data_IF_361041449460
#
_entry.id   IF_361041449460
#
_cell.length_a   1.000
_cell.length_b   1.000
_cell.length_c   1.000
_cell.angle_alpha   90.00
_cell.angle_beta   90.00
_cell.angle_gamma   90.00
#
_symmetry.space_group_name_H-M   'P 1'
#
loop_
_entity.id
_entity.type
_entity.pdbx_description
1 polymer ?
#
# COMPACT_ATOMS: atom_id res chain seq x y z
N UNK A 1 -1.85 47.52 -24.71
CA UNK A 1 -1.31 45.65 -24.26
C UNK A 1 -1.62 44.61 -26.23
N UNK A 2 -0.50 44.08 -26.42
CA UNK A 2 -0.74 44.05 -28.09
C UNK A 2 -0.88 43.06 -27.89
N UNK A 3 -1.85 42.36 -28.91
CA UNK A 3 -2.23 41.42 -29.14
C UNK A 3 -1.80 40.34 -30.24
N UNK A 4 -0.67 39.97 -29.17
CA UNK A 4 0.36 38.75 -30.07
C UNK A 4 -0.66 37.72 -29.93
N UNK A 5 -0.74 37.37 -31.18
CA UNK A 5 -1.24 35.86 -31.69
C UNK A 5 -0.11 34.63 -31.37
N UNK A 6 -0.28 33.75 -30.52
CA UNK A 6 0.55 32.34 -30.36
C UNK A 6 -0.37 31.25 -30.99
N UNK A 7 0.26 30.24 -31.08
CA UNK A 7 -0.01 28.99 -31.51
C UNK A 7 0.18 28.11 -30.33
N UNK A 8 1.51 28.57 -29.08
CA UNK A 8 1.87 27.66 -28.15
C UNK A 8 2.08 28.31 -27.04
N UNK A 9 1.61 27.78 -26.05
CA UNK A 9 1.65 28.54 -24.47
C UNK A 9 2.44 27.34 -24.01
N UNK A 10 3.60 28.10 -22.99
CA UNK A 10 4.28 27.05 -21.89
C UNK A 10 3.31 27.37 -20.55
N UNK A 11 4.10 26.72 -19.85
CA UNK A 11 3.98 26.66 -18.20
C UNK A 11 5.02 26.36 -17.69
N UNK A 12 5.29 26.71 -16.52
CA UNK A 12 6.37 26.69 -15.66
C UNK A 12 6.65 25.88 -14.60
N UNK A 13 6.60 25.61 -13.47
CA UNK A 13 6.20 25.29 -12.25
C UNK A 13 7.88 25.46 -11.85
N UNK A 14 7.96 26.47 -10.74
CA UNK A 14 9.07 26.84 -9.84
C UNK A 14 9.01 26.22 -8.59
N UNK A 15 9.86 25.15 -7.83
CA UNK A 15 9.58 24.89 -6.36
C UNK A 15 10.73 26.00 -6.35
N UNK A 16 10.61 26.81 -4.80
CA UNK A 16 11.61 27.12 -3.80
C UNK A 16 11.10 27.00 -2.49
N UNK A 17 12.27 27.20 -1.72
CA UNK A 17 12.48 27.01 -0.25
C UNK A 17 12.63 28.92 0.13
N UNK A 18 11.65 29.12 0.67
CA UNK A 18 11.87 30.52 1.22
C UNK A 18 12.89 30.40 2.61
N UNK A 19 12.85 32.18 3.08
CA UNK A 19 13.55 32.18 4.11
C UNK A 19 12.94 33.04 4.57
N UNK A 20 13.05 33.91 6.16
CA UNK A 20 12.26 34.58 6.69
C UNK A 20 12.19 36.16 5.79
N UNK A 21 13.48 36.48 5.48
CA UNK A 21 13.63 37.69 4.73
C UNK A 21 13.51 37.59 3.54
N UNK A 22 13.20 36.40 2.71
CA UNK A 22 12.90 35.86 1.31
C UNK A 22 11.81 34.82 0.82
N UNK A 23 10.53 35.68 1.14
CA UNK A 23 9.28 34.62 1.33
C UNK A 23 8.15 35.43 0.30
N UNK A 24 8.14 36.69 -0.29
CA UNK A 24 7.78 36.91 -1.36
C UNK A 24 7.52 36.25 -2.78
N UNK A 25 6.60 35.43 -3.04
CA UNK A 25 6.51 34.48 -4.32
C UNK A 25 6.08 35.16 -5.24
N UNK A 26 5.26 36.68 -4.98
CA UNK A 26 4.61 37.20 -6.28
C UNK A 26 6.12 37.86 -7.11
N UNK A 27 6.84 38.88 -6.19
CA UNK A 27 8.32 39.12 -6.73
C UNK A 27 8.68 38.14 -7.09
N UNK A 28 8.86 37.12 -6.67
CA UNK A 28 9.75 35.92 -7.15
C UNK A 28 9.24 35.72 -8.47
N UNK A 29 8.06 35.41 -8.93
CA UNK A 29 7.83 34.96 -9.77
C UNK A 29 7.81 35.50 -10.83
N UNK A 30 7.43 36.78 -10.74
CA UNK A 30 8.04 37.86 -11.62
C UNK A 30 9.44 38.32 -12.25
N UNK A 31 10.46 38.03 -10.95
CA UNK A 31 11.75 37.97 -10.95
C UNK A 31 12.27 36.74 -12.26
N UNK A 32 11.74 36.08 -11.58
CA UNK A 32 12.52 34.33 -12.94
C UNK A 32 12.01 34.93 -14.29
N UNK A 33 10.48 34.83 -14.44
CA UNK A 33 9.79 35.09 -15.49
C UNK A 33 10.74 36.06 -16.99
N UNK A 34 11.06 37.19 -15.64
CA UNK A 34 11.97 38.36 -16.56
C UNK A 34 13.52 37.44 -17.08
N UNK A 35 14.18 37.21 -15.60
CA UNK A 35 15.61 36.85 -15.90
C UNK A 35 15.42 35.47 -16.67
N UNK A 36 14.12 34.62 -17.13
CA UNK A 36 14.16 33.14 -18.01
C UNK A 36 13.68 33.50 -19.45
N UNK A 37 13.34 34.42 -19.37
CA UNK A 37 12.59 34.79 -20.73
C UNK A 37 13.66 36.11 -21.55
N UNK A 38 14.31 36.30 -20.71
CA UNK A 38 15.63 37.51 -21.52
C UNK A 38 16.76 36.93 -21.51
N UNK A 39 17.30 35.63 -20.63
CA UNK A 39 18.32 34.95 -20.95
C UNK A 39 18.44 34.28 -22.10
N UNK A 40 19.25 34.06 -22.85
CA UNK A 40 20.14 32.82 -23.32
C UNK A 40 20.06 31.56 -23.20
N UNK A 41 20.25 31.36 -21.82
CA UNK A 41 20.39 29.54 -21.42
C UNK A 41 19.00 29.11 -21.23
N UNK A 42 18.27 29.76 -21.29
CA UNK A 42 16.45 28.86 -21.01
C UNK A 42 15.93 29.40 -22.63
N UNK A 43 15.19 28.13 -22.33
CA UNK A 43 14.70 28.01 -23.96
C UNK A 43 13.48 27.71 -24.02
N UNK A 44 12.56 28.54 -23.73
CA UNK A 44 11.42 27.83 -24.19
C UNK A 44 10.49 27.97 -25.53
N UNK A 45 9.76 27.39 -25.69
CA UNK A 45 9.15 26.93 -27.67
C UNK A 45 7.86 28.27 -27.60
N UNK A 46 8.30 28.93 -27.17
CA UNK A 46 7.52 30.48 -27.22
C UNK A 46 7.50 31.59 -26.34
N UNK A 47 7.40 33.31 -27.11
CA UNK A 47 7.56 34.16 -25.83
C UNK A 47 6.11 33.93 -25.14
N UNK A 48 4.91 33.32 -25.43
CA UNK A 48 3.74 33.26 -24.43
C UNK A 48 3.78 32.21 -23.41
N UNK A 49 4.07 32.46 -22.57
CA UNK A 49 3.48 31.40 -21.25
C UNK A 49 3.71 32.12 -19.94
N UNK A 50 3.35 31.06 -18.66
CA UNK A 50 3.01 31.65 -17.66
C UNK A 50 3.99 30.98 -16.78
N UNK A 51 4.35 31.38 -15.48
CA UNK A 51 5.75 31.00 -14.81
C UNK A 51 4.61 30.88 -13.52
N UNK A 52 4.65 29.94 -12.59
CA UNK A 52 3.72 29.35 -11.34
C UNK A 52 4.88 29.23 -10.46
N UNK A 53 4.69 29.57 -9.38
CA UNK A 53 6.18 29.51 -8.38
C UNK A 53 5.31 29.48 -7.01
N UNK A 54 5.88 28.32 -6.24
CA UNK A 54 5.37 27.67 -5.32
C UNK A 54 6.52 27.77 -4.23
N UNK A 55 6.11 28.08 -3.17
CA UNK A 55 7.17 28.33 -1.83
C UNK A 55 6.31 27.30 -0.83
N UNK A 56 7.38 25.73 -1.14
CA UNK A 56 7.33 24.60 0.02
C UNK A 56 7.26 25.10 1.61
N UNK A 57 8.33 25.94 2.26
CA UNK A 57 8.30 26.50 3.37
C UNK A 57 7.43 27.17 4.32
N UNK A 58 6.70 27.98 3.27
CA UNK A 58 5.74 28.82 3.40
C UNK A 58 4.15 28.35 3.06
N UNK A 59 3.99 27.46 2.36
CA UNK A 59 2.80 27.45 1.54
C UNK A 59 2.13 28.35 0.64
N UNK A 60 2.86 29.16 0.10
CA UNK A 60 2.67 30.23 -0.52
C UNK A 60 2.80 29.84 -2.63
N UNK A 61 2.04 30.51 -3.14
CA UNK A 61 1.99 30.29 -4.41
C UNK A 61 1.61 31.59 -5.46
N UNK A 62 2.22 31.60 -6.52
CA UNK A 62 1.45 33.05 -7.09
C UNK A 62 1.82 32.73 -8.84
N UNK A 63 1.55 33.35 -9.62
CA UNK A 63 2.06 33.38 -11.25
C UNK A 63 1.95 34.68 -11.83
N UNK A 64 3.45 34.46 -12.41
CA UNK A 64 3.30 35.60 -13.60
C UNK A 64 3.82 35.43 -15.34
N UNK A 65 3.28 35.72 -15.74
CA UNK A 65 3.35 35.70 -17.30
C UNK A 65 1.93 36.13 -18.31
N UNK A 66 1.92 35.87 -19.59
CA UNK A 66 1.22 35.87 -20.24
C UNK A 66 -0.27 35.46 -20.37
N UNK A 67 -1.32 36.00 -20.25
CA UNK A 67 -2.64 35.27 -19.66
C UNK A 67 -3.99 35.19 -21.04
N UNK A 68 -3.88 34.42 -21.44
CA UNK A 68 -5.20 34.46 -22.72
C UNK A 68 -6.30 34.52 -21.87
N UNK A 69 -7.58 34.53 -22.66
CA UNK A 69 -8.99 34.57 -22.03
C UNK A 69 -9.54 33.14 -21.57
N UNK A 70 -9.44 33.03 -20.13
CA UNK A 70 -9.92 31.82 -19.37
C UNK A 70 -9.09 31.74 -18.64
N UNK A 71 -7.80 31.59 -18.65
CA UNK A 71 -6.66 30.59 -18.33
C UNK A 71 -6.71 31.64 -16.67
N UNK A 72 -6.13 32.70 -16.67
CA UNK A 72 -6.88 33.25 -15.28
C UNK A 72 -7.30 32.49 -14.16
N UNK A 73 -8.78 32.81 -14.42
CA UNK A 73 -9.23 31.96 -13.43
C UNK A 73 -9.23 30.22 -13.35
N UNK A 74 -8.62 29.93 -14.45
CA UNK A 74 -8.47 28.56 -14.44
C UNK A 74 -7.60 27.87 -13.20
N UNK A 75 -6.17 28.70 -13.73
CA UNK A 75 -5.08 28.39 -13.21
C UNK A 75 -5.19 28.58 -11.31
N UNK A 76 -5.95 29.94 -11.38
CA UNK A 76 -6.16 30.07 -9.80
C UNK A 76 -7.27 29.32 -8.72
N UNK A 77 -8.15 28.32 -9.22
CA UNK A 77 -8.85 27.58 -9.23
C UNK A 77 -7.85 26.23 -8.85
N UNK A 78 -7.41 25.38 -10.19
CA UNK A 78 -6.31 24.52 -9.95
C UNK A 78 -5.59 24.70 -8.72
N UNK A 79 -4.85 25.79 -8.78
CA UNK A 79 -3.18 25.99 -8.07
C UNK A 79 -4.64 26.17 -6.21
N UNK A 80 -5.44 26.55 -6.09
CA UNK A 80 -6.21 26.47 -4.92
C UNK A 80 -6.36 25.25 -4.46
N UNK A 81 -6.77 24.20 -5.66
CA UNK A 81 -7.18 22.67 -5.19
C UNK A 81 -5.44 21.72 -4.69
N UNK A 82 -4.96 21.84 -5.84
CA UNK A 82 -3.82 21.62 -6.07
C UNK A 82 -2.78 21.44 -4.41
N UNK A 83 -2.86 22.99 -4.06
CA UNK A 83 -1.84 23.39 -2.93
C UNK A 83 -2.53 22.59 -1.78
N UNK A 84 -4.09 22.63 -1.63
CA UNK A 84 -4.71 21.88 -0.62
C UNK A 84 -4.79 20.13 -0.81
N UNK A 85 -5.17 19.60 -1.94
CA UNK A 85 -5.02 17.97 -2.32
C UNK A 85 -3.78 16.86 -2.73
N UNK A 86 -2.70 17.71 -3.22
CA UNK A 86 -1.96 17.39 -4.01
C UNK A 86 -0.90 16.43 -2.50
N UNK A 87 -0.92 14.51 -2.60
CA UNK A 87 -0.49 13.99 -1.95
C UNK A 87 0.91 13.91 -1.46
N UNK A 88 1.97 14.65 -2.22
CA UNK A 88 3.02 15.09 -1.98
C UNK A 88 3.58 16.48 -1.28
N UNK A 89 2.09 17.18 -1.39
CA UNK A 89 2.55 18.87 -0.47
C UNK A 89 2.17 17.81 1.27
N UNK A 90 0.98 17.18 0.82
CA UNK A 90 0.38 16.56 2.33
C UNK A 90 1.54 15.78 2.86
N UNK A 91 2.70 14.88 2.46
CA UNK A 91 4.14 13.83 2.37
C UNK A 91 5.07 15.22 3.38
N UNK A 92 5.02 15.99 2.48
CA UNK A 92 6.33 16.98 2.76
C UNK A 92 5.30 18.09 4.20
N UNK A 93 4.41 18.42 4.26
CA UNK A 93 3.64 18.91 5.57
C UNK A 93 4.13 17.65 6.46
N UNK A 94 3.55 16.52 6.81
CA UNK A 94 3.27 15.36 7.34
C UNK A 94 4.94 15.08 7.91
N UNK A 95 6.04 15.30 7.17
CA UNK A 95 7.60 15.07 7.80
C UNK A 95 7.64 16.12 8.34
N UNK A 96 7.51 17.28 8.09
CA UNK A 96 7.64 18.86 8.90
C UNK A 96 6.84 18.84 10.25
N UNK A 97 6.04 18.34 10.39
CA UNK A 97 5.30 18.26 11.25
C UNK A 97 5.79 17.24 12.67
N UNK A 98 6.28 16.25 11.48
CA UNK A 98 7.05 15.00 12.33
C UNK A 98 8.24 15.44 13.09
N UNK A 99 8.97 16.04 12.34
CA UNK A 99 10.67 16.50 12.67
C UNK A 99 10.04 17.86 13.53
N UNK A 100 9.26 18.60 13.71
CA UNK A 100 9.04 19.62 14.60
C UNK A 100 8.00 18.78 15.84
N UNK A 101 8.00 17.54 15.95
CA UNK A 101 7.18 16.71 16.68
C UNK A 101 5.47 18.03 17.47
N UNK A 102 4.97 18.39 16.17
CA UNK A 102 3.67 18.97 15.95
C UNK A 102 2.82 17.86 15.82
N UNK A 103 1.91 17.50 16.90
CA UNK A 103 0.86 16.71 17.00
C UNK A 103 -0.77 17.46 16.66
N UNK A 104 -1.34 17.10 15.75
CA UNK A 104 -2.91 17.71 15.53
C UNK A 104 -3.31 16.52 15.36
N UNK A 105 -5.07 16.46 16.17
CA UNK A 105 -5.96 15.52 16.25
C UNK A 105 -6.41 15.52 14.96
N UNK A 106 -5.93 15.90 13.61
CA UNK A 106 -6.68 15.76 12.35
C UNK A 106 -7.45 13.76 12.47
N UNK A 107 -8.89 14.23 12.28
CA UNK A 107 -9.12 12.66 11.22
C UNK A 107 -8.50 11.91 10.80
N UNK A 108 -7.59 11.12 11.15
CA UNK A 108 -7.24 10.20 10.18
C UNK A 108 -7.89 8.87 9.27
N UNK A 109 -7.35 8.48 8.44
CA UNK A 109 -9.07 7.59 7.87
C UNK A 109 -8.63 6.69 8.88
N UNK A 110 -9.78 5.73 9.35
CA UNK A 110 -10.09 4.56 10.13
C UNK A 110 -9.02 3.89 10.13
N UNK A 111 -8.48 3.07 11.24
CA UNK A 111 -7.56 1.37 10.91
C UNK A 111 -8.73 0.67 10.50
N UNK A 112 -8.23 -0.34 9.58
CA UNK A 112 -9.26 -1.65 9.86
C UNK A 112 -9.12 -1.95 11.42
N UNK A 113 -10.18 -2.48 11.97
CA UNK A 113 -10.69 -3.00 12.94
C UNK A 113 -11.61 -4.00 12.87
N UNK A 114 -12.23 -5.01 14.17
CA UNK A 114 -13.02 -5.89 13.82
C UNK A 114 -14.53 -4.84 13.72
N UNK A 115 -14.76 -3.70 13.73
CA UNK A 115 -16.31 -2.97 13.27
C UNK A 115 -16.70 -3.38 11.96
N UNK A 116 -15.10 -2.74 11.31
CA UNK A 116 -15.36 -2.34 9.75
C UNK A 116 -14.55 -3.12 9.27
N UNK A 117 -14.38 -4.65 9.58
CA UNK A 117 -13.72 -6.36 9.16
C UNK A 117 -14.68 -6.09 7.53
N UNK A 118 -15.71 -5.98 8.22
CA UNK A 118 -16.44 -6.05 6.37
C UNK A 118 -16.58 -4.86 5.21
N UNK A 119 -15.74 -4.12 5.19
CA UNK A 119 -14.81 -3.06 4.25
C UNK A 119 -14.23 -4.39 3.29
N UNK A 120 -13.67 -5.13 3.57
CA UNK A 120 -12.78 -5.63 2.66
C UNK A 120 -13.55 -7.02 1.76
N UNK A 121 -14.52 -6.66 1.54
CA UNK A 121 -14.97 -7.57 0.57
C UNK A 121 -16.46 -6.78 0.03
N UNK A 122 -16.08 -5.40 -0.18
CA UNK A 122 -16.54 -4.93 -0.88
C UNK A 122 -15.91 -4.89 -2.26
N UNK A 123 -16.83 -4.10 -3.43
CA UNK A 123 -16.52 -4.18 -4.80
C UNK A 123 -15.09 -3.87 -5.25
N UNK A 124 -14.76 -3.05 -4.09
CA UNK A 124 -13.48 -2.42 -4.33
C UNK A 124 -12.33 -3.50 -4.06
N UNK A 125 -11.03 -3.26 -5.42
CA UNK A 125 -10.05 -3.83 -5.37
C UNK A 125 -9.73 -3.33 -3.98
N UNK A 126 -9.14 -4.21 -3.56
CA UNK A 126 -7.84 -4.17 -1.53
C UNK A 126 -7.20 -5.48 -1.79
N UNK A 127 -6.10 -4.52 -1.30
CA UNK A 127 -4.51 -5.42 -1.28
C UNK A 127 -4.58 -5.03 0.18
N UNK A 128 -4.37 -6.55 0.86
CA UNK A 128 -3.51 -6.83 2.44
C UNK A 128 -1.98 -7.03 2.24
N UNK A 129 -0.87 -6.09 2.24
CA UNK A 129 0.28 -5.91 2.40
C UNK A 129 0.66 -6.47 3.91
N UNK A 130 1.65 -7.90 4.01
CA UNK A 130 2.23 -8.33 5.38
C UNK A 130 3.67 -8.32 4.50
N UNK A 131 4.83 -7.48 5.56
CA UNK A 131 6.01 -7.08 5.41
C UNK A 131 6.87 -7.96 6.44
N UNK A 132 6.28 -8.61 7.41
CA UNK A 132 6.59 -9.66 8.08
C UNK A 132 7.18 -10.99 8.01
N UNK A 133 6.40 -11.21 6.55
CA UNK A 133 7.35 -12.10 5.68
C UNK A 133 8.88 -11.78 5.57
N UNK A 134 9.91 -12.29 5.55
CA UNK A 134 11.69 -12.01 5.98
C UNK A 134 12.03 -11.63 4.85
N UNK A 135 12.81 -10.71 4.79
CA UNK A 135 13.34 -9.50 4.21
C UNK A 135 13.59 -10.62 2.32
N UNK A 136 13.38 -11.95 2.60
CA UNK A 136 13.37 -12.45 0.83
C UNK A 136 12.09 -12.58 0.74
N UNK A 137 10.99 -11.84 0.90
CA UNK A 137 9.00 -12.36 0.18
C UNK A 137 8.28 -11.25 1.17
N UNK A 138 7.71 -10.70 -0.27
CA UNK A 138 6.77 -9.96 0.05
C UNK A 138 4.83 -10.46 -0.46
N UNK A 139 4.21 -10.49 0.33
CA UNK A 139 2.86 -11.09 -0.40
C UNK A 139 1.87 -9.92 -0.12
N UNK A 140 1.01 -9.70 -1.55
CA UNK A 140 -0.14 -9.12 -1.30
C UNK A 140 -1.00 -9.86 -1.53
N UNK A 141 -2.26 -9.60 -0.85
CA UNK A 141 -3.32 -10.79 -0.58
C UNK A 141 -4.34 -9.63 -1.08
N UNK A 142 -5.21 -10.79 -2.29
CA UNK A 142 -6.69 -10.03 -2.42
C UNK A 142 -8.05 -10.76 -1.36
N UNK A 143 -8.39 -10.43 -0.29
CA UNK A 143 -9.38 -10.65 0.32
C UNK A 143 -10.84 -10.90 0.21
N UNK A 144 -10.45 -10.57 -1.28
CA UNK A 144 -12.32 -10.76 -1.82
C UNK A 144 -11.87 -11.86 -3.25
N UNK A 145 -11.05 -12.04 -3.77
CA UNK A 145 -10.79 -13.10 -4.84
C UNK A 145 -9.60 -14.54 -4.15
N UNK A 146 -9.31 -14.19 -3.20
CA UNK A 146 -7.95 -14.92 -2.83
C UNK A 146 -7.10 -15.10 -3.67
N UNK A 147 -6.57 -13.87 -4.67
CA UNK A 147 -5.46 -14.02 -5.04
C UNK A 147 -4.21 -13.34 -4.89
N UNK A 148 -3.24 -14.13 -4.28
CA UNK A 148 -2.37 -13.93 -3.63
C UNK A 148 -0.39 -13.32 -5.03
N UNK A 149 -0.46 -12.24 -4.75
CA UNK A 149 0.94 -12.10 -5.32
C UNK A 149 1.95 -12.34 -4.31
N UNK A 150 3.06 -13.36 -4.35
CA UNK A 150 4.24 -13.38 -3.93
C UNK A 150 5.81 -13.31 -4.49
N UNK A 151 5.90 -11.82 -4.21
CA UNK A 151 7.22 -11.21 -4.27
C UNK A 151 8.52 -11.92 -3.77
N UNK A 152 9.44 -12.39 -4.37
CA UNK A 152 10.80 -13.48 -4.04
C UNK A 152 11.62 -12.13 -4.45
N UNK A 153 12.52 -12.14 -3.04
CA UNK A 153 13.46 -11.22 -2.78
C UNK A 153 14.54 -11.65 -2.47
N UNK A 154 15.47 -12.25 -3.80
CA UNK A 154 16.78 -12.60 -3.65
C UNK A 154 17.98 -11.98 -2.79
N UNK A 155 19.00 -12.97 -2.51
CA UNK A 155 19.96 -12.04 -1.36
C UNK A 155 20.82 -11.30 -2.20
N UNK A 156 21.06 -11.28 -3.71
CA UNK A 156 21.62 -10.60 -3.77
C UNK A 156 21.39 -8.83 -3.96
N UNK A 157 19.71 -8.78 -4.04
CA UNK A 157 19.35 -7.19 -3.31
C UNK A 157 19.86 -6.57 -2.25
N UNK A 158 20.60 -7.30 -1.35
CA UNK A 158 20.82 -7.02 -0.17
C UNK A 158 22.79 -6.75 0.17
N UNK A 159 23.04 -7.29 -1.53
CA UNK A 159 24.36 -6.88 -1.14
C UNK A 159 25.18 -6.07 -0.82
N UNK A 160 26.11 -5.47 -1.01
CA UNK A 160 26.86 -4.27 -0.10
C UNK A 160 25.71 -2.90 0.58
N UNK A 161 24.64 -3.64 1.36
CA UNK A 161 24.08 -2.23 1.67
C UNK A 161 24.22 -2.58 3.42
N UNK A 162 23.94 -1.50 3.70
CA UNK A 162 23.33 -1.59 5.08
C UNK A 162 22.07 -1.01 5.65
N UNK A 163 21.52 -0.90 7.32
CA UNK A 163 20.66 -0.69 7.57
C UNK A 163 19.17 -1.43 6.62
N UNK A 164 19.65 -2.74 6.45
CA UNK A 164 18.73 -3.62 5.87
C UNK A 164 17.42 -3.67 6.62
N UNK A 165 16.91 -2.93 7.67
CA UNK A 165 15.59 -3.12 8.54
C UNK A 165 14.94 -2.02 7.91
N UNK A 166 15.52 -0.87 7.37
CA UNK A 166 14.70 0.47 7.05
C UNK A 166 14.93 0.01 4.95
N UNK A 167 15.72 -0.30 4.73
CA UNK A 167 16.25 -0.64 3.57
C UNK A 167 14.57 -1.79 2.91
N UNK A 168 14.60 -2.60 3.68
CA UNK A 168 13.35 -3.78 3.65
C UNK A 168 12.11 -2.84 3.28
N UNK A 169 11.53 -1.90 3.87
CA UNK A 169 10.57 -1.47 3.84
C UNK A 169 10.48 -0.31 2.58
N UNK A 170 11.51 0.28 2.38
CA UNK A 170 11.70 0.82 1.19
C UNK A 170 11.51 0.11 -0.26
N UNK A 171 12.11 -0.69 -0.66
CA UNK A 171 12.10 -1.90 -1.29
C UNK A 171 10.52 -2.62 -1.16
N UNK A 172 10.11 -3.28 -0.21
CA UNK A 172 8.60 -3.52 -0.38
C UNK A 172 7.71 -2.38 -0.70
N UNK A 173 7.74 -0.79 -0.71
CA UNK A 173 7.26 0.26 -1.41
C UNK A 173 7.46 0.48 -2.78
N UNK A 174 8.65 0.20 -3.14
CA UNK A 174 9.22 0.43 -4.26
C UNK A 174 8.45 -0.65 -5.28
N UNK A 175 8.23 -2.19 -4.89
CA UNK A 175 8.26 -3.17 -5.60
C UNK A 175 6.58 -3.25 -5.43
N UNK A 176 5.92 -2.77 -4.51
CA UNK A 176 4.48 -2.38 -4.83
C UNK A 176 3.97 -1.59 -5.66
N UNK A 177 4.71 -0.37 -5.66
CA UNK A 177 4.56 0.92 -6.56
C UNK A 177 5.22 0.15 -8.28
N UNK A 178 5.74 -0.58 -8.20
CA UNK A 178 6.49 -1.29 -9.66
C UNK A 178 4.60 -2.53 -9.72
N UNK A 179 4.73 -3.02 -8.92
CA UNK A 179 3.76 -4.33 -9.59
C UNK A 179 2.41 -3.07 -9.89
N UNK A 180 1.52 -2.21 -9.15
CA UNK A 180 0.79 -1.53 -9.80
C UNK A 180 0.79 -0.90 -11.03
N UNK A 181 1.82 -0.43 -11.14
CA UNK A 181 2.37 0.22 -12.50
C UNK A 181 2.05 -0.90 -13.43
N UNK A 182 2.37 -2.04 -13.41
CA UNK A 182 2.24 -3.41 -14.39
C UNK A 182 0.97 -3.58 -14.62
N UNK A 183 0.41 -3.66 -13.53
CA UNK A 183 -1.18 -3.59 -13.95
C UNK A 183 -1.91 -2.84 -14.83
N UNK A 184 -2.80 -3.62 -15.17
CA UNK A 184 -4.15 -2.58 -16.01
C UNK A 184 -4.78 -1.73 -14.93
N UNK A 185 -5.10 -0.31 -15.63
CA UNK A 185 -5.94 1.03 -14.37
C UNK A 185 -7.58 0.09 -13.42
N UNK A 186 -7.98 -1.13 -14.69
CA UNK A 186 -9.24 -1.88 -14.11
C UNK A 186 -8.62 -2.73 -13.03
N UNK A 187 -7.05 -3.30 -12.58
CA UNK A 187 -7.03 -4.26 -11.72
C UNK A 187 -6.30 -3.79 -10.47
N UNK A 188 -5.75 -2.05 -11.13
CA UNK A 188 -5.32 -1.60 -9.67
C UNK A 188 -6.04 -1.52 -8.55
N UNK A 189 -5.43 -1.51 -6.77
CA UNK A 189 -6.15 -1.37 -6.09
C UNK A 189 -6.32 -0.03 -5.53
N UNK A 190 -7.73 0.13 -5.14
CA UNK A 190 -8.16 1.01 -4.77
C UNK A 190 -7.77 1.47 -3.25
N UNK A 191 -7.43 0.39 -2.69
CA UNK A 191 -6.93 0.63 -1.23
C UNK A 191 -5.82 -0.69 -0.94
N UNK A 192 -4.90 -0.33 -0.26
CA UNK A 192 -4.17 -1.04 0.15
C UNK A 192 -3.77 -0.77 1.48
N UNK A 193 -3.91 -1.83 2.63
CA UNK A 193 -3.88 -2.16 4.40
C UNK A 193 -3.01 -2.76 4.16
N UNK A 194 -2.10 -1.98 5.12
CA UNK A 194 -0.49 -2.64 5.59
C UNK A 194 -1.17 -3.08 7.19
N UNK A 195 -0.36 -4.40 7.52
CA UNK A 195 0.04 -4.87 8.67
C UNK A 195 0.76 -3.80 9.97
N UNK A 196 2.14 -3.41 9.00
CA UNK A 196 2.95 -2.72 9.65
C UNK A 196 2.83 -0.91 10.00
N UNK A 197 2.41 -0.13 10.70
CA UNK A 197 2.33 1.16 11.09
C UNK A 197 3.88 2.17 10.50
N UNK A 198 4.61 1.23 10.17
CA UNK A 198 6.36 1.50 9.28
C UNK A 198 6.57 1.50 7.86
N UNK A 199 5.24 0.72 7.67
CA UNK A 199 4.96 0.39 6.01
C UNK A 199 4.12 2.14 5.31
N UNK A 200 3.39 2.58 6.21
CA UNK A 200 2.82 3.76 5.60
C UNK A 200 3.57 4.51 5.14
N UNK A 201 4.34 5.50 5.70
CA UNK A 201 5.51 6.51 5.39
C UNK A 201 6.25 5.77 3.93
N UNK A 202 6.76 4.75 3.91
CA UNK A 202 7.01 4.64 2.55
C UNK A 202 6.33 4.27 1.19
N UNK A 203 4.83 3.49 1.56
CA UNK A 203 4.04 3.77 0.72
C UNK A 203 3.75 4.95 0.20
N UNK A 204 3.27 6.02 1.20
CA UNK A 204 2.64 7.05 0.47
C UNK A 204 3.73 7.79 -0.07
N UNK A 205 4.94 7.33 -0.36
CA UNK A 205 5.80 8.59 -0.89
C UNK A 205 6.17 7.66 -2.40
N UNK A 206 5.87 6.43 -2.33
CA UNK A 206 6.08 5.66 -3.53
C UNK A 206 5.05 5.67 -4.30
N UNK A 207 3.42 5.61 -3.88
CA UNK A 207 2.31 5.99 -4.27
C UNK A 207 2.08 7.08 -4.82
N UNK A 208 2.86 8.36 -4.68
CA UNK A 208 2.33 9.55 -5.17
C UNK A 208 1.82 9.53 -6.78
N UNK A 209 2.67 8.74 -7.36
CA UNK A 209 1.99 8.62 -9.28
C UNK A 209 0.91 8.39 -9.12
N UNK A 210 -0.21 7.78 -7.63
CA UNK A 210 -1.72 6.69 -7.51
C UNK A 210 -2.61 7.47 -6.93
N UNK A 211 -2.52 9.03 -7.12
CA UNK A 211 -3.10 9.67 -6.16
C UNK A 211 -4.89 9.18 -5.70
N UNK A 212 -5.35 8.39 -5.97
CA UNK A 212 -6.96 7.47 -5.99
C UNK A 212 -6.47 6.08 -5.48
N UNK A 213 -5.16 5.87 -4.68
CA UNK A 213 -5.15 4.56 -3.90
C UNK A 213 -4.83 4.94 -2.53
N UNK A 214 -6.13 4.41 -1.68
CA UNK A 214 -5.85 4.81 0.07
C UNK A 214 -5.05 3.83 0.43
N UNK A 215 -4.34 4.43 1.27
CA UNK A 215 -3.05 4.13 2.34
C UNK A 215 -3.33 3.36 3.38
N UNK A 216 -4.31 2.41 4.21
CA UNK A 216 -4.84 2.57 5.02
C UNK A 216 -4.12 1.04 6.53
N UNK A 217 -4.25 1.56 7.93
CA UNK A 217 -3.20 0.55 8.53
C UNK A 217 -4.36 -0.25 9.59
N UNK A 218 -3.97 -1.66 9.68
CA UNK A 218 -4.76 -2.55 10.34
C UNK A 218 -4.39 -2.61 11.75
N UNK A 219 -5.11 -2.78 12.61
CA UNK A 219 -5.63 -3.19 14.08
C UNK A 219 -5.37 -4.69 14.41
N UNK A 220 -5.88 -5.20 12.98
CA UNK A 220 -5.97 -6.34 13.16
C UNK A 220 -4.18 -7.32 12.59
N UNK A 221 -4.05 -8.06 13.58
CA UNK A 221 -2.68 -8.88 13.47
C UNK A 221 -2.74 -10.10 12.91
N UNK A 222 -3.25 -10.42 11.48
CA UNK A 222 -3.16 -11.16 10.84
C UNK A 222 -1.93 -11.91 10.93
N UNK A 223 -2.06 -13.32 11.14
CA UNK A 223 -0.76 -14.13 10.84
C UNK A 223 -0.36 -14.72 9.43
N UNK A 224 -0.28 -13.42 8.68
CA UNK A 224 0.15 -14.03 7.37
C UNK A 224 1.67 -14.40 6.74
N UNK A 225 2.77 -14.14 8.03
CA UNK A 225 3.68 -14.76 8.11
C UNK A 225 3.83 -16.54 8.19
N UNK A 226 2.73 -16.60 8.64
CA UNK A 226 2.40 -18.04 8.89
C UNK A 226 2.90 -19.15 7.43
N UNK A 227 2.20 -18.49 6.29
CA UNK A 227 1.68 -19.07 5.08
C UNK A 227 3.08 -19.33 4.98
N UNK A 228 4.25 -19.23 5.57
CA UNK A 228 5.69 -19.32 4.98
C UNK A 228 6.03 -20.95 5.58
N UNK A 229 5.53 -20.92 6.18
CA UNK A 229 5.50 -22.65 6.84
C UNK A 229 4.68 -23.77 6.13
N UNK A 230 4.13 -22.94 5.39
CA UNK A 230 3.72 -24.03 4.03
C UNK A 230 4.77 -24.38 2.74
N UNK A 231 4.94 -25.73 2.50
CA UNK A 231 6.44 -26.31 1.92
C UNK A 231 5.90 -25.61 0.75
N UNK A 232 4.94 -25.50 -0.11
CA UNK A 232 4.61 -25.29 -1.06
C UNK A 232 5.56 -23.63 -1.50
N UNK A 233 5.14 -23.02 -0.15
CA UNK A 233 5.73 -21.52 -0.68
C UNK A 233 7.34 -21.78 0.36
N UNK A 234 7.66 -22.36 0.79
CA UNK A 234 8.66 -22.31 1.69
C UNK A 234 10.24 -23.25 0.51
N UNK A 235 9.46 -23.79 0.16
CA UNK A 235 10.52 -24.41 -1.13
C UNK A 235 10.72 -23.79 -2.41
N UNK A 236 9.60 -22.81 -2.41
CA UNK A 236 9.81 -22.03 -3.70
C UNK A 236 10.82 -20.85 -3.98
N UNK A 237 10.79 -20.28 -2.16
CA UNK A 237 11.60 -19.57 -1.93
C UNK A 237 13.07 -19.51 -1.66
N UNK A 238 12.68 -20.77 -1.29
CA UNK A 238 14.61 -21.28 -0.88
C UNK A 238 15.22 -21.84 -2.23
N UNK A 239 14.65 -22.19 -2.91
CA UNK A 239 14.98 -22.67 -4.55
C UNK A 239 15.40 -21.36 -5.56
N UNK A 240 14.69 -20.38 -5.39
CA UNK A 240 14.61 -19.17 -6.32
C UNK A 240 16.07 -18.30 -6.32
N UNK A 241 16.54 -18.25 -7.52
CA UNK A 241 17.98 -18.05 -8.38
C UNK A 241 18.15 -16.43 -8.54
N UNK A 242 16.66 -15.88 -8.26
CA UNK A 242 16.54 -14.72 -8.77
C UNK A 242 15.20 -14.42 -8.43
N UNK A 243 15.21 -12.79 -8.18
CA UNK A 243 14.02 -11.94 -7.70
C UNK A 243 12.51 -12.28 -8.67
N UNK A 244 11.76 -12.71 -8.21
CA UNK A 244 10.22 -13.08 -8.90
C UNK A 244 9.02 -13.07 -8.74
N UNK A 245 7.94 -12.53 -9.22
CA UNK A 245 6.61 -12.47 -8.81
C UNK A 245 6.16 -14.10 -9.32
N UNK A 246 5.77 -14.28 -8.27
CA UNK A 246 4.59 -15.73 -8.58
C UNK A 246 3.33 -15.31 -7.80
N UNK A 247 2.13 -15.84 -8.63
CA UNK A 247 0.70 -15.56 -8.34
C UNK A 247 0.17 -17.14 -8.11
N UNK A 248 -0.55 -16.64 -6.92
CA UNK A 248 -0.87 -17.73 -6.19
C UNK A 248 -2.60 -17.47 -5.92
N UNK A 249 -3.77 -18.72 -5.59
CA UNK A 249 -4.77 -17.97 -5.08
C UNK A 249 -4.84 -19.00 -3.44
N UNK A 250 -5.05 -18.34 -2.78
CA UNK A 250 -5.40 -19.11 -1.62
C UNK A 250 -7.16 -19.30 -0.98
N UNK A 251 -7.93 -19.40 -2.24
CA UNK A 251 -8.68 -19.59 -1.59
C UNK A 251 -8.97 -21.30 -2.98
N UNK A 252 -8.05 -21.53 -3.44
CA UNK A 252 -8.43 -22.55 -4.34
C UNK A 252 -9.65 -22.51 -5.33
N UNK A 253 -10.43 -24.16 -4.76
CA UNK A 253 -11.77 -24.02 -6.19
C UNK A 253 -13.00 -23.47 -4.59
N UNK A 254 -12.22 -22.53 -3.60
CA UNK A 254 -13.66 -22.44 -2.62
C UNK A 254 -14.96 -21.58 -3.17
N UNK A 255 -14.18 -20.59 -3.57
CA UNK A 255 -15.15 -19.82 -3.87
C UNK A 255 -16.48 -20.50 -4.93
N UNK A 256 -15.96 -21.59 -5.21
CA UNK A 256 -17.43 -22.20 -6.11
C UNK A 256 -18.46 -22.69 -5.03
N UNK A 257 -18.41 -22.85 -3.38
CA UNK A 257 -19.44 -22.96 -2.81
C UNK A 257 -19.40 -22.22 -1.43
N UNK A 258 -18.27 -21.40 -1.28
CA UNK A 258 -18.65 -20.44 -0.31
C UNK A 258 -18.41 -18.98 -0.62
N UNK A 259 -18.75 -18.25 0.25
CA UNK A 259 -18.79 -17.02 0.48
C UNK A 259 -17.08 -16.61 0.20
N UNK A 260 -16.36 -15.47 -0.05
CA UNK A 260 -15.54 -14.77 0.40
C UNK A 260 -15.15 -14.58 1.57
N UNK A 261 -16.23 -14.18 2.52
CA UNK A 261 -15.79 -13.92 4.04
C UNK A 261 -15.56 -15.21 4.53
N UNK A 262 -16.58 -16.37 4.05
CA UNK A 262 -16.16 -17.47 4.73
C UNK A 262 -14.90 -18.36 4.32
N UNK A 263 -14.61 -18.39 3.30
CA UNK A 263 -12.68 -18.79 2.44
C UNK A 263 -11.90 -17.59 3.18
N UNK A 264 -12.14 -16.41 3.50
CA UNK A 264 -11.44 -15.85 4.26
C UNK A 264 -10.65 -15.77 5.61
N UNK A 265 -12.16 -16.53 6.20
CA UNK A 265 -12.16 -16.85 7.72
C UNK A 265 -10.95 -18.38 7.81
N UNK A 266 -11.45 -19.04 7.05
CA UNK A 266 -11.08 -20.32 6.80
C UNK A 266 -9.42 -19.96 6.61
N UNK A 267 -8.93 -19.15 5.78
CA UNK A 267 -7.69 -18.68 5.68
C UNK A 267 -6.50 -18.81 7.19
N UNK A 268 -7.88 -17.37 7.53
CA UNK A 268 -7.19 -16.83 8.77
C UNK A 268 -7.29 -17.69 9.97
N UNK A 269 -7.69 -19.04 10.14
CA UNK A 269 -8.04 -19.84 11.09
C UNK A 269 -6.76 -20.80 10.70
N UNK A 270 -6.62 -21.32 9.02
CA UNK A 270 -5.53 -22.00 8.81
C UNK A 270 -3.96 -21.60 9.31
N UNK A 271 -3.97 -20.40 8.97
CA UNK A 271 -2.62 -19.14 9.18
C UNK A 271 -2.53 -19.15 10.56
N UNK A 272 -3.63 -19.04 11.20
CA UNK A 272 -3.75 -19.02 13.18
C UNK A 272 -3.06 -20.47 13.59
N UNK A 273 -4.00 -21.47 13.22
CA UNK A 273 -3.39 -23.00 13.34
C UNK A 273 -2.23 -23.20 13.20
N UNK A 274 -1.24 -22.77 12.22
CA UNK A 274 -0.01 -22.99 11.33
C UNK A 274 1.09 -22.01 12.20
N UNK A 275 0.48 -20.71 13.00
CA UNK A 275 1.17 -19.60 13.62
C UNK A 275 1.43 -20.27 15.14
N UNK A 276 0.59 -21.02 15.87
CA UNK A 276 0.85 -22.00 16.92
C UNK A 276 1.17 -22.95 16.87
N UNK A 277 0.76 -24.19 16.17
CA UNK A 277 1.30 -24.98 16.22
C UNK A 277 1.29 -25.74 14.85
N UNK A 278 2.41 -25.75 13.65
CA UNK A 278 2.61 -26.33 12.35
C UNK A 278 2.32 -27.62 12.11
N UNK A 279 2.44 -28.50 13.16
CA UNK A 279 3.05 -29.77 12.63
C UNK A 279 1.38 -30.40 13.01
N UNK A 280 0.97 -30.13 14.19
CA UNK A 280 -0.78 -30.19 14.74
C UNK A 280 -1.51 -29.97 13.61
N UNK A 281 -1.34 -28.55 13.24
CA UNK A 281 -2.29 -28.58 11.86
C UNK A 281 -2.27 -29.15 10.39
N UNK A 282 -0.77 -29.44 10.57
CA UNK A 282 -0.57 -29.73 8.92
C UNK A 282 -1.42 -31.56 9.46
N UNK A 283 -1.42 -32.14 10.58
CA UNK A 283 -2.30 -33.37 10.95
C UNK A 283 -3.83 -32.99 10.86
N UNK A 284 -4.18 -32.16 11.23
CA UNK A 284 -5.69 -31.77 10.97
C UNK A 284 -6.13 -31.42 9.92
N UNK A 285 -5.02 -31.06 9.00
CA UNK A 285 -5.32 -30.53 7.37
C UNK A 285 -5.68 -31.79 6.76
N UNK A 286 -4.91 -33.09 7.29
CA UNK A 286 -5.14 -34.32 6.40
C UNK A 286 -5.52 -35.12 7.33
N UNK A 287 -7.04 -35.28 7.62
CA UNK A 287 -7.80 -36.55 8.34
C UNK A 287 -7.30 -37.56 7.90
N UNK A 288 -7.61 -38.30 6.61
CA UNK A 288 -6.95 -39.33 6.24
C UNK A 288 -5.95 -39.75 5.13
N UNK A 289 -5.51 -40.36 4.89
CA UNK A 289 -4.25 -40.56 4.15
C UNK A 289 -4.82 -40.95 2.72
N UNK A 290 -5.97 -41.09 2.22
CA UNK A 290 -6.33 -40.80 0.99
C UNK A 290 -7.04 -39.13 0.48
N UNK A 291 -6.39 -38.72 1.67
CA UNK A 291 -6.52 -37.10 1.47
C UNK A 291 -5.57 -36.65 0.21
N UNK A 292 -5.67 -35.79 -0.50
CA UNK A 292 -4.92 -35.50 -1.92
C UNK A 292 -5.02 -34.11 -1.79
N UNK A 293 -3.96 -33.05 -2.31
CA UNK A 293 -3.59 -31.97 -2.95
C UNK A 293 -3.93 -31.74 -4.16
N UNK A 294 -4.26 -31.21 -4.87
CA UNK A 294 -3.75 -31.15 -6.15
C UNK A 294 -2.54 -30.32 -6.54
N UNK A 295 -1.87 -31.14 -7.70
CA UNK A 295 -0.38 -30.15 -8.05
C UNK A 295 -0.57 -28.26 -7.99
N UNK A 296 -1.95 -27.95 -8.57
CA UNK A 296 -2.47 -26.62 -8.87
C UNK A 296 -2.90 -25.80 -7.25
N UNK A 297 -3.62 -26.70 -6.40
CA UNK A 297 -3.98 -26.53 -5.40
C UNK A 297 -3.09 -26.54 -4.38
N UNK A 298 -2.96 -25.43 -3.32
CA UNK A 298 -2.33 -24.96 -1.77
C UNK A 298 -2.99 -26.08 -1.28
N UNK A 299 -4.29 -25.96 -0.93
CA UNK A 299 -4.93 -26.74 -0.06
C UNK A 299 -5.26 -28.17 -0.03
N UNK A 300 -5.43 -29.02 0.87
CA UNK A 300 -6.26 -30.17 0.12
C UNK A 300 -7.67 -30.19 0.02
N UNK A 301 -7.59 -31.08 -1.11
CA UNK A 301 -9.11 -31.50 -1.44
C UNK A 301 -10.24 -31.64 -0.44
N UNK A 302 -11.03 -30.70 0.20
CA UNK A 302 -12.48 -31.56 1.15
C UNK A 302 -13.26 -31.41 0.67
N UNK A 303 -14.20 -31.99 1.32
CA UNK A 303 -15.69 -31.88 0.87
C UNK A 303 -16.13 -30.47 1.98
N UNK A 304 -17.51 -30.03 1.95
CA UNK A 304 -17.66 -28.97 2.92
C UNK A 304 -18.16 -29.25 4.03
N UNK A 305 -18.73 -30.79 4.53
CA UNK A 305 -18.39 -31.42 5.64
C UNK A 305 -17.47 -31.79 6.17
N UNK A 306 -16.25 -31.83 5.93
CA UNK A 306 -14.90 -32.25 6.34
C UNK A 306 -14.35 -31.29 6.18
N UNK A 307 -14.34 -30.13 5.60
CA UNK A 307 -13.75 -28.32 6.23
C UNK A 307 -14.50 -28.46 7.35
N UNK A 308 -15.55 -28.04 7.71
CA UNK A 308 -16.35 -27.96 9.09
C UNK A 308 -15.99 -28.69 10.32
N UNK A 309 -15.47 -30.24 10.01
CA UNK A 309 -14.57 -30.68 11.10
C UNK A 309 -13.39 -30.58 11.11
N UNK A 310 -12.69 -29.93 10.17
CA UNK A 310 -11.40 -28.86 10.13
C UNK A 310 -11.20 -27.86 11.21
N UNK A 311 -12.42 -27.18 10.31
CA UNK A 311 -12.32 -25.76 11.00
C UNK A 311 -12.60 -25.67 12.55
N UNK A 312 -13.73 -26.63 13.04
CA UNK A 312 -13.95 -26.82 14.61
C UNK A 312 -12.53 -27.32 15.08
N UNK A 313 -12.23 -27.87 14.42
CA UNK A 313 -10.66 -28.81 15.35
C UNK A 313 -9.38 -27.71 15.33
N UNK A 314 -9.69 -26.52 14.41
CA UNK A 314 -8.51 -25.76 14.49
C UNK A 314 -8.72 -24.75 15.17
N UNK A 315 -10.33 -24.09 15.41
CA UNK A 315 -10.90 -23.33 16.37
C UNK A 315 -10.32 -23.53 17.83
N UNK A 316 -10.64 -24.85 17.89
CA UNK A 316 -10.75 -25.55 19.33
C UNK A 316 -8.95 -25.89 20.04
N UNK A 317 -7.93 -25.89 18.54
CA UNK A 317 -6.56 -25.96 19.12
C UNK A 317 -6.28 -24.35 19.41
N UNK A 318 -6.54 -23.44 18.72
CA UNK A 318 -6.29 -22.28 18.88
C UNK A 318 -7.11 -21.74 20.14
N UNK A 319 -8.37 -22.23 20.61
CA UNK A 319 -8.48 -21.33 21.75
C UNK A 319 -8.41 -22.38 23.04
N UNK A 320 -7.52 -23.64 22.49
CA UNK A 320 -7.03 -24.34 23.57
C UNK A 320 -5.64 -23.83 24.12
N UNK A 321 -4.84 -23.70 22.91
CA UNK A 321 -3.28 -22.58 23.31
C UNK A 321 -3.42 -21.03 23.91
N UNK A 322 -5.16 -20.16 23.59
CA UNK A 322 -4.82 -19.00 24.07
C UNK A 322 -5.39 -19.09 25.91
N UNK A 323 -6.47 -20.27 25.86
CA UNK A 323 -6.96 -20.44 27.51
C UNK A 323 -5.80 -20.98 28.32
N UNK A 324 -4.72 -21.79 27.89
CA UNK A 324 -3.66 -22.38 28.34
C UNK A 324 -2.72 -21.09 28.20
N UNK A 325 -2.07 -20.17 27.88
CA UNK A 325 -1.18 -19.27 27.63
C UNK A 325 -1.43 -18.06 28.18
N UNK A 326 -3.14 -17.83 28.59
CA UNK A 326 -3.22 -16.49 29.71
C UNK A 326 -4.03 -17.27 30.74
N UNK A 327 -4.28 -18.58 30.90
CA UNK A 327 -4.88 -19.52 32.39
C UNK A 327 -6.38 -19.01 32.47
N UNK A 328 -7.03 -18.79 31.21
CA UNK A 328 -8.70 -18.46 30.84
C UNK A 328 -9.24 -19.74 30.89
N UNK A 329 -10.28 -20.24 31.44
CA UNK A 329 -11.29 -21.09 30.84
C UNK A 329 -11.74 -21.01 29.44
N UNK A 330 -11.93 -21.33 28.11
CA UNK A 330 -12.36 -21.23 27.08
C UNK A 330 -14.02 -21.34 27.09
N UNK A 331 -13.96 -21.66 28.05
CA UNK A 331 -15.89 -21.85 28.03
C UNK A 331 -16.16 -20.91 28.61
N UNK A 332 -16.04 -19.85 29.27
CA UNK A 332 -16.30 -18.85 30.20
C UNK A 332 -16.08 -17.58 28.69
N UNK A 333 -15.32 -17.65 27.41
CA UNK A 333 -15.18 -16.75 26.07
C UNK A 333 -16.71 -16.24 25.79
N UNK A 334 -16.82 -14.90 25.84
CA UNK A 334 -18.29 -14.45 25.22
C UNK A 334 -17.60 -14.79 23.62
N UNK A 335 -18.92 -14.39 22.80
CA UNK A 335 -18.99 -14.41 21.24
C UNK A 335 -17.84 -13.13 20.66
N UNK A 336 -17.47 -12.18 21.31
CA UNK A 336 -16.82 -11.27 21.24
C UNK A 336 -15.45 -11.12 21.10
N UNK A 337 -14.96 -12.08 21.83
CA UNK A 337 -13.88 -12.83 22.73
C UNK A 337 -13.61 -13.41 22.14
#
# INVERSE_FOLDING_TARGET
MDNTTTQKYWLDVQLRWGDYDSHDIERYARAKFLDYTTDNMSIYPSPTGVLIAIDLAYNLYSAYGNWFPGMKPLVRQAMAKIIKANPAFYVLRERIRKGLQLYSSEPTEPYLTSQNYGELFSNQIIWKLDDKADQRSHLYFNPRTGQLFLKIIHTSVWAGQKRLSQLAKWKTAEEVAALIRSLPVEEQPRQIIVTRKAMLDPLEVHLLDFPNIVIKGSELMLPFQAIMKVEKFGDLILKATEPQMVLFNLYDDWLKTISSYTAFSRVVLIMRGMHINPDKTKVILKPDKTTITEPHHIWPTLSDDDWIKVELALKDMILADYGKKNNVNVASLTQSE
#
